data_IF_280427007326
#
_entry.id   IF_280427007326
#
_cell.length_a   1.000
_cell.length_b   1.000
_cell.length_c   1.000
_cell.angle_alpha   90.00
_cell.angle_beta   90.00
_cell.angle_gamma   90.00
#
_symmetry.space_group_name_H-M   'P 1'
#
loop_
_entity.id
_entity.type
_entity.pdbx_description
1 polymer ?
#
# COMPACT_ATOMS: atom_id res chain seq x y z
N UNK A 1 -5.90 -5.86 16.27
CA UNK A 1 -6.67 -4.61 16.16
C UNK A 1 -6.93 -3.49 17.25
N UNK A 2 -6.86 -2.05 16.72
CA UNK A 2 -6.75 -1.33 17.71
C UNK A 2 -8.01 -1.01 17.99
N UNK A 3 -8.16 -0.32 19.28
CA UNK A 3 -9.18 -0.30 20.54
C UNK A 3 -9.71 1.11 21.03
N UNK A 4 -9.32 2.11 19.93
CA UNK A 4 -9.25 3.74 20.12
C UNK A 4 -9.56 4.23 18.28
N UNK A 5 -9.64 5.61 18.45
CA UNK A 5 -9.37 5.62 17.38
C UNK A 5 -7.73 6.47 17.04
N UNK A 6 -7.57 6.88 16.00
CA UNK A 6 -6.09 6.80 15.99
C UNK A 6 -5.99 8.04 14.64
N UNK A 7 -5.05 9.14 14.77
CA UNK A 7 -4.48 10.05 13.45
C UNK A 7 -3.35 9.58 13.11
N UNK A 8 -3.17 9.39 11.87
CA UNK A 8 -2.03 9.34 10.86
C UNK A 8 -1.32 10.54 10.69
N UNK A 9 -0.14 10.64 11.40
CA UNK A 9 0.93 11.92 11.68
C UNK A 9 1.33 12.55 9.94
N UNK A 10 0.98 13.64 10.09
CA UNK A 10 1.40 14.08 7.86
C UNK A 10 1.04 13.55 7.26
N UNK A 11 -0.80 13.04 7.89
CA UNK A 11 -1.44 13.13 6.91
C UNK A 11 -3.04 13.32 6.78
N UNK A 12 -3.72 13.67 5.80
CA UNK A 12 -4.90 14.53 6.00
C UNK A 12 -6.20 13.30 6.40
N UNK A 13 -5.59 11.87 5.73
CA UNK A 13 -6.76 11.25 6.00
C UNK A 13 -6.70 10.76 7.51
N UNK A 14 -8.24 10.50 7.69
CA UNK A 14 -9.06 9.98 8.72
C UNK A 14 -9.34 8.52 8.71
N UNK A 15 -8.81 7.45 9.41
CA UNK A 15 -9.22 6.58 9.63
C UNK A 15 -10.34 6.20 9.83
N UNK A 16 -10.76 5.02 9.20
CA UNK A 16 -12.83 4.51 9.89
C UNK A 16 -12.49 4.65 11.93
N UNK A 17 -13.79 4.44 12.12
CA UNK A 17 -13.72 4.73 13.69
C UNK A 17 -13.44 3.28 14.23
N UNK A 18 -12.83 2.97 15.50
CA UNK A 18 -12.09 2.04 16.18
C UNK A 18 -13.03 0.51 16.09
N UNK A 19 -14.38 0.99 16.19
CA UNK A 19 -15.75 0.32 16.19
C UNK A 19 -15.67 -0.59 15.04
N UNK A 20 -15.61 0.45 13.78
CA UNK A 20 -15.94 0.04 12.24
C UNK A 20 -14.89 -0.90 11.59
N UNK A 21 -13.24 -0.89 12.55
CA UNK A 21 -12.32 -1.41 11.92
C UNK A 21 -12.33 -2.92 11.63
N UNK A 22 -13.43 -3.78 12.41
CA UNK A 22 -13.59 -5.12 12.05
C UNK A 22 -14.32 -5.60 10.77
N UNK A 23 -15.31 -4.26 10.89
CA UNK A 23 -16.61 -4.38 9.41
C UNK A 23 -15.38 -4.15 8.07
N UNK A 24 -14.89 -3.32 7.98
CA UNK A 24 -13.85 -3.13 7.04
C UNK A 24 -12.82 -4.07 6.77
N UNK A 25 -12.17 -4.88 7.53
CA UNK A 25 -11.73 -5.71 7.55
C UNK A 25 -12.32 -7.04 6.92
N UNK A 26 -13.39 -7.29 7.39
CA UNK A 26 -14.42 -8.40 6.94
C UNK A 26 -14.85 -7.84 5.58
N UNK A 27 -14.75 -6.45 4.60
CA UNK A 27 -15.07 -6.65 3.45
C UNK A 27 -14.18 -6.39 2.22
N UNK A 28 -12.41 -5.93 3.30
CA UNK A 28 -11.65 -5.96 2.53
C UNK A 28 -11.26 -7.97 2.29
N UNK A 29 -11.28 -8.80 3.30
CA UNK A 29 -11.23 -10.22 2.97
C UNK A 29 -11.98 -11.08 1.90
N UNK A 30 -13.80 -10.16 1.54
CA UNK A 30 -14.76 -10.14 1.08
C UNK A 30 -13.88 -9.31 -0.51
N UNK A 31 -13.80 -8.94 -0.55
CA UNK A 31 -12.69 -7.91 -1.75
C UNK A 31 -11.77 -8.96 -2.38
N UNK A 32 -10.75 -9.48 -1.24
CA UNK A 32 -9.80 -10.30 -2.07
C UNK A 32 -10.33 -11.38 -2.17
N UNK A 33 -11.19 -12.22 -1.89
CA UNK A 33 -11.43 -13.61 -2.37
C UNK A 33 -11.98 -13.51 -3.05
N UNK A 34 -12.83 -12.18 -3.93
CA UNK A 34 -13.59 -11.97 -4.97
C UNK A 34 -12.31 -11.58 -6.19
N UNK A 35 -11.61 -10.96 -6.06
CA UNK A 35 -10.83 -10.41 -7.17
C UNK A 35 -8.99 -11.01 -7.23
N UNK A 36 -8.35 -11.90 -6.14
CA UNK A 36 -7.12 -12.41 -6.12
C UNK A 36 -6.88 -13.20 -6.90
N UNK A 37 -7.59 -13.98 -8.14
CA UNK A 37 -7.81 -14.37 -9.32
C UNK A 37 -8.16 -13.85 -10.65
N UNK A 38 -8.76 -12.29 -10.02
CA UNK A 38 -8.88 -11.35 -11.50
C UNK A 38 -8.08 -10.31 -11.88
N UNK A 39 -7.63 -9.77 -11.03
CA UNK A 39 -6.66 -8.17 -11.04
C UNK A 39 -5.60 -8.83 -11.46
N UNK A 40 -4.59 -8.37 -12.38
CA UNK A 40 -3.04 -8.65 -12.45
C UNK A 40 -2.43 -8.22 -11.21
N UNK A 41 -1.28 -9.37 -10.70
CA UNK A 41 -0.79 -9.67 -9.27
C UNK A 41 -0.10 -8.52 -8.75
N UNK A 42 0.08 -7.42 -9.84
CA UNK A 42 1.01 -5.99 -9.09
C UNK A 42 0.04 -5.13 -8.83
N UNK A 43 -1.00 -5.01 -9.90
CA UNK A 43 -2.31 -4.08 -8.96
C UNK A 43 -3.54 -4.74 -7.97
N UNK A 44 -3.45 -6.17 -8.14
CA UNK A 44 -3.71 -6.81 -6.73
C UNK A 44 -2.73 -6.13 -5.07
N UNK A 45 -1.41 -6.15 -5.25
CA UNK A 45 -0.54 -6.34 -4.37
C UNK A 45 -0.39 -4.81 -4.08
N UNK A 46 -0.80 -3.75 -5.03
CA UNK A 46 -1.07 -2.31 -4.60
C UNK A 46 -2.24 -2.49 -4.03
N UNK A 47 -3.28 -2.69 -4.38
CA UNK A 47 -4.78 -2.48 -4.32
C UNK A 47 -4.43 -3.18 -2.59
N UNK A 48 -4.08 -3.89 -2.36
CA UNK A 48 -4.09 -4.64 -0.83
C UNK A 48 -3.42 -3.77 0.06
N UNK A 49 -2.16 -2.89 -0.58
CA UNK A 49 -1.69 -1.96 0.39
C UNK A 49 -2.35 -0.97 0.58
N UNK A 50 -3.25 -0.38 -0.32
CA UNK A 50 -3.99 1.18 -0.16
C UNK A 50 -4.95 0.90 1.08
N UNK A 51 -5.72 -0.37 0.60
CA UNK A 51 -6.89 -0.85 1.45
C UNK A 51 -6.47 -0.88 3.01
N UNK A 52 -5.33 -1.65 3.32
CA UNK A 52 -4.72 -1.49 4.26
C UNK A 52 -4.74 -0.77 5.08
N UNK A 53 -3.56 0.22 4.47
CA UNK A 53 -2.53 1.51 5.03
C UNK A 53 -4.45 2.47 5.10
N UNK A 54 -5.35 2.55 4.47
CA UNK A 54 -6.77 3.28 4.59
C UNK A 54 -7.57 3.01 5.97
N UNK A 55 -7.62 1.51 5.83
CA UNK A 55 -8.32 0.82 6.94
C UNK A 55 -7.35 0.97 8.33
N UNK A 56 -6.23 1.39 8.10
CA UNK A 56 -5.41 1.36 9.73
C UNK A 56 -5.49 0.64 10.65
N UNK A 57 -5.62 -0.72 10.98
CA UNK A 57 -6.43 -1.53 11.54
C UNK A 57 -5.27 -1.58 13.19
N UNK A 58 -4.31 -1.50 13.10
CA UNK A 58 -3.38 -1.11 14.21
C UNK A 58 -2.93 0.25 14.95
N UNK A 59 -2.47 -0.04 16.07
CA UNK A 59 -1.87 1.31 16.65
C UNK A 59 -1.02 2.11 16.22
N UNK A 60 0.02 0.99 15.63
CA UNK A 60 1.51 1.26 14.98
C UNK A 60 1.65 0.23 14.08
N UNK A 61 2.40 0.28 13.13
CA UNK A 61 3.01 -0.98 12.05
C UNK A 61 2.60 -0.78 10.71
N UNK A 62 1.00 -0.11 10.75
CA UNK A 62 0.35 -0.21 9.69
C UNK A 62 0.72 -0.14 8.15
N UNK A 63 1.59 0.99 7.95
CA UNK A 63 2.71 1.52 6.85
C UNK A 63 3.32 0.02 6.59
N UNK A 64 4.16 -0.40 7.81
CA UNK A 64 5.54 -1.39 7.59
C UNK A 64 4.22 -3.00 7.17
N UNK A 65 3.51 -3.72 8.25
CA UNK A 65 2.68 -4.19 7.60
C UNK A 65 2.11 -4.16 6.31
N UNK A 66 0.99 -2.90 5.91
CA UNK A 66 0.90 -2.99 4.36
C UNK A 66 1.95 -3.41 2.87
N UNK A 67 3.06 -2.97 3.59
CA UNK A 67 4.04 -2.73 2.44
C UNK A 67 4.66 -4.36 3.08
N UNK A 68 5.34 -5.13 4.16
CA UNK A 68 5.41 -5.98 3.89
C UNK A 68 4.66 -7.50 3.24
N UNK A 69 3.24 -7.23 3.05
CA UNK A 69 2.32 -8.06 2.47
C UNK A 69 2.19 -8.05 1.18
N UNK A 70 2.41 -6.35 0.53
CA UNK A 70 2.27 -6.16 -0.62
C UNK A 70 3.53 -6.70 -1.39
N UNK A 71 4.95 -7.08 -1.16
CA UNK A 71 5.97 -7.46 -1.09
C UNK A 71 5.68 -8.98 -1.06
N UNK A 72 5.71 -9.34 -0.27
CA UNK A 72 4.95 -10.89 -0.09
C UNK A 72 4.02 -11.26 -1.17
N UNK A 73 3.42 -10.72 -1.96
CA UNK A 73 2.08 -10.86 -3.39
C UNK A 73 3.33 -10.72 -4.36
N UNK A 74 4.06 -9.87 -4.32
CA UNK A 74 5.46 -9.59 -5.58
C UNK A 74 6.28 -10.53 -5.62
N UNK A 75 7.10 -10.63 -4.86
CA UNK A 75 7.77 -11.68 -4.36
C UNK A 75 7.57 -13.22 -5.25
N UNK A 76 5.98 -13.67 -4.29
CA UNK A 76 5.96 -14.79 -4.73
C UNK A 76 5.27 -14.40 -6.38
N UNK A 77 4.77 -13.29 -7.04
CA UNK A 77 4.71 -13.28 -8.52
C UNK A 77 5.93 -13.39 -9.17
N UNK A 78 7.13 -13.30 -8.78
CA UNK A 78 8.55 -12.63 -9.22
C UNK A 78 8.57 -11.10 -9.79
N UNK A 79 7.86 -11.05 -9.27
CA UNK A 79 8.25 -8.79 -8.96
C UNK A 79 9.22 -8.89 -8.27
N UNK A 80 9.97 -7.37 -8.34
CA UNK A 80 10.82 -6.84 -7.90
C UNK A 80 10.18 -6.36 -6.32
N UNK A 81 10.84 -6.01 -5.46
CA UNK A 81 10.28 -5.44 -4.13
C UNK A 81 10.49 -4.28 -3.96
N UNK A 82 9.16 -3.81 -3.59
CA UNK A 82 9.01 -2.12 -3.53
C UNK A 82 9.59 -1.91 -1.88
N UNK A 83 10.53 -0.66 -2.09
CA UNK A 83 11.24 0.17 -1.42
C UNK A 83 11.36 1.49 -1.25
N UNK A 84 10.87 1.85 -0.39
CA UNK A 84 10.51 3.13 -0.61
C UNK A 84 11.85 4.13 0.02
N UNK A 85 12.99 4.92 -1.10
CA UNK A 85 14.39 5.65 -0.71
C UNK A 85 13.06 7.07 0.17
N UNK A 86 14.61 7.39 1.20
CA UNK A 86 14.33 8.39 1.97
C UNK A 86 13.82 9.84 1.15
N UNK A 87 14.35 10.09 -0.02
CA UNK A 87 14.18 11.01 -0.70
C UNK A 87 13.26 10.49 -1.48
N UNK A 88 12.50 9.46 -1.87
CA UNK A 88 11.28 9.49 -2.35
C UNK A 88 9.44 9.04 -1.54
N UNK A 89 10.11 9.26 -0.39
CA UNK A 89 9.13 9.35 0.93
C UNK A 89 8.01 10.16 0.79
N UNK A 90 8.03 11.61 0.14
CA UNK A 90 6.89 12.31 0.16
C UNK A 90 5.94 12.28 -1.36
N UNK A 91 6.59 11.79 -2.15
CA UNK A 91 5.79 11.25 -3.78
C UNK A 91 5.15 10.20 -3.47
N UNK A 92 5.99 8.98 -2.09
CA UNK A 92 4.70 7.92 -1.68
C UNK A 92 3.83 7.92 -0.75
N UNK A 93 4.05 9.49 0.04
CA UNK A 93 2.67 9.69 0.56
C UNK A 93 1.92 10.02 -0.56
N UNK A 94 2.39 11.13 -0.89
CA UNK A 94 1.20 12.15 -2.30
C UNK A 94 0.15 10.86 -2.90
N UNK A 95 1.17 9.33 -3.16
CA UNK A 95 0.17 8.60 -3.74
C UNK A 95 -0.71 7.48 -2.82
N UNK A 96 -0.51 8.16 -1.62
CA UNK A 96 -1.56 7.18 -0.36
C UNK A 96 -2.64 8.05 -0.53
N UNK A 97 -2.48 9.64 -0.29
CA UNK A 97 -3.58 10.79 -0.61
C UNK A 97 -4.54 10.80 -1.52
N UNK A 98 -4.04 10.34 -3.01
CA UNK A 98 -4.58 9.80 -4.02
C UNK A 98 -5.23 8.45 -3.54
N UNK A 99 -4.83 7.60 -3.73
CA UNK A 99 -5.68 6.41 -3.15
C UNK A 99 -6.87 6.31 -1.88
N UNK A 100 -6.59 7.41 -1.09
CA UNK A 100 -7.70 7.96 0.26
C UNK A 100 -8.81 8.20 -0.69
N UNK A 101 -8.39 9.07 -1.88
CA UNK A 101 -9.62 10.05 -2.25
C UNK A 101 -10.29 8.88 -3.63
N UNK A 102 -9.76 7.52 -3.63
CA UNK A 102 -10.75 6.57 -4.51
C UNK A 102 -9.47 6.68 -6.01
N UNK A 103 -8.61 7.32 -5.93
CA UNK A 103 -7.99 7.41 -8.00
C UNK A 103 -7.46 5.85 -8.01
N UNK A 104 -7.71 5.05 -7.48
CA UNK A 104 -7.03 3.80 -7.77
C UNK A 104 -5.68 3.47 -8.65
N UNK A 105 -6.40 3.91 -10.03
CA UNK A 105 -5.75 3.94 -11.11
C UNK A 105 -4.65 4.44 -11.04
N UNK A 106 -4.77 6.03 -10.87
CA UNK A 106 -3.32 6.87 -10.54
C UNK A 106 -2.55 5.96 -9.41
N UNK A 107 -3.14 5.98 -8.35
CA UNK A 107 -2.26 5.22 -7.78
C UNK A 107 -1.04 4.22 -7.88
N UNK A 108 -1.72 3.66 -8.68
CA UNK A 108 -1.13 1.91 -9.07
C UNK A 108 -0.07 2.33 -9.67
N UNK A 109 -0.44 3.43 -10.99
CA UNK A 109 0.20 4.16 -11.84
C UNK A 109 1.72 4.52 -11.18
N UNK A 110 1.69 5.50 -10.16
CA UNK A 110 2.80 6.06 -9.03
C UNK A 110 3.37 4.94 -8.50
N UNK A 111 2.88 3.59 -7.93
CA UNK A 111 4.11 2.60 -7.27
C UNK A 111 4.18 2.10 -8.52
N UNK A 112 3.91 1.97 -9.99
CA UNK A 112 4.46 1.56 -10.67
C UNK A 112 5.90 2.07 -11.31
N UNK A 113 5.25 4.01 -11.39
CA UNK A 113 7.00 4.42 -11.51
C UNK A 113 7.41 4.67 -10.56
N UNK A 114 7.15 4.13 -8.97
CA UNK A 114 8.86 4.08 -8.09
C UNK A 114 9.26 3.35 -7.88
N UNK A 115 8.62 1.70 -8.51
CA UNK A 115 9.56 0.45 -8.89
C UNK A 115 10.44 0.82 -9.62
N UNK A 116 10.11 1.34 -11.41
CA UNK A 116 10.63 1.24 -12.13
C UNK A 116 12.02 2.18 -11.58
N UNK A 117 12.00 3.02 -11.24
CA UNK A 117 13.01 4.53 -10.79
C UNK A 117 13.58 3.91 -9.80
N UNK A 118 13.37 2.94 -8.86
CA UNK A 118 14.22 1.91 -7.97
C UNK A 118 14.81 1.24 -8.26
N UNK A 119 14.46 0.31 -10.07
CA UNK A 119 15.24 -0.57 -10.61
C UNK A 119 16.09 0.45 -11.03
N UNK A 120 16.11 1.17 -12.13
CA UNK A 120 16.93 2.09 -12.89
C UNK A 120 17.99 2.36 -12.17
N UNK A 121 17.93 3.05 -10.44
CA UNK A 121 18.77 3.62 -9.76
C UNK A 121 19.39 2.08 -9.17
N UNK A 122 18.99 1.25 -8.70
CA UNK A 122 20.00 0.00 -8.85
C UNK A 122 21.00 -0.57 -10.04
N UNK A 123 20.50 -0.96 -11.23
CA UNK A 123 21.19 -0.90 -12.29
C UNK A 123 22.52 0.20 -12.53
N UNK A 124 22.30 1.55 -12.53
CA UNK A 124 23.09 2.24 -12.43
C UNK A 124 24.23 1.87 -11.54
N UNK A 125 24.06 1.89 -10.19
CA UNK A 125 24.99 1.66 -8.91
C UNK A 125 25.74 0.32 -9.32
N UNK A 126 25.22 -0.38 -10.12
CA UNK A 126 25.89 -1.65 -10.16
C UNK A 126 27.42 -1.46 -11.63
N UNK A 127 27.10 -0.53 -12.55
CA UNK A 127 28.10 0.07 -13.31
C UNK A 127 29.35 0.45 -13.07
N UNK A 128 29.13 1.34 -11.68
CA UNK A 128 29.97 1.78 -10.91
C UNK A 128 30.98 0.87 -10.17
#
# INVERSE_FOLDING_TARGET
IRFFDVKIQGSTHVPPPHSEVKKHLLNFFKWYSTNKNKLHPFELATMIHAKLTWIHPFEDGNGRSARAIMNFILIKKSFPMFFIPFEKREEYYQSLEIADKGEYKEYVSRILQLIIDQIRSYEHNKKE
#
